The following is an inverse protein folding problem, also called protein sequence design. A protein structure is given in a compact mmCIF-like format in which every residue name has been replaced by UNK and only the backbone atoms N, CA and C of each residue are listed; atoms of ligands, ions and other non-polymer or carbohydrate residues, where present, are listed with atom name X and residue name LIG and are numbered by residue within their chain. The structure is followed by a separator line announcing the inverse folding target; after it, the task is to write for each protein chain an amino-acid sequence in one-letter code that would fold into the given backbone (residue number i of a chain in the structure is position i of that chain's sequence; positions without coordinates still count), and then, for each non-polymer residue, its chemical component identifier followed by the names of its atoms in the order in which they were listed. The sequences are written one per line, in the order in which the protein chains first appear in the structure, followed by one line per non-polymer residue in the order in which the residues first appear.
data_IF_006456413721
#
_entry.id   IF_006456413721
#
_cell.length_a   1.000
_cell.length_b   1.000
_cell.length_c   1.000
_cell.angle_alpha   90.00
_cell.angle_beta   90.00
_cell.angle_gamma   90.00
#
_symmetry.space_group_name_H-M   'P 1'
#
loop_
_entity.id
_entity.type
_entity.pdbx_description
1 polymer ?
#
# COMPACT_ATOMS: atom_id res chain seq x y z
N UNK A 1 -2.30 -9.42 -9.96
CA UNK A 1 -3.28 -8.66 -9.00
C UNK A 1 -3.21 -6.75 -9.60
N UNK A 2 -4.27 -6.39 -9.33
CA UNK A 2 -4.19 -4.48 -9.03
C UNK A 2 -3.12 -4.16 -8.39
N UNK A 3 -3.52 -4.66 -7.22
CA UNK A 3 -2.81 -4.54 -5.88
C UNK A 3 -1.44 -4.56 -5.71
N UNK A 4 -1.16 -6.26 -6.49
CA UNK A 4 0.48 -6.03 -6.16
C UNK A 4 0.97 -4.79 -7.26
N UNK A 5 0.24 -4.57 -8.33
CA UNK A 5 0.88 -4.47 -9.91
C UNK A 5 1.17 -2.56 -9.53
N UNK A 6 -0.05 -2.35 -8.84
CA UNK A 6 -0.13 -0.74 -8.27
C UNK A 6 1.27 -0.74 -6.90
N UNK A 7 0.67 -1.33 -6.05
CA UNK A 7 2.38 -1.54 -5.10
C UNK A 7 3.86 -1.64 -5.69
N UNK A 8 3.98 -2.41 -6.84
CA UNK A 8 5.41 -2.33 -7.33
C UNK A 8 5.59 -0.99 -8.03
N UNK A 9 4.98 -0.19 -8.37
CA UNK A 9 4.71 1.18 -9.05
C UNK A 9 5.37 1.92 -7.92
N UNK A 10 5.40 1.79 -6.95
CA UNK A 10 5.79 2.46 -5.84
C UNK A 10 7.04 2.02 -5.29
N UNK A 11 7.47 0.65 -5.53
CA UNK A 11 8.56 0.03 -5.02
C UNK A 11 8.50 -1.06 -3.93
N UNK A 12 7.41 -1.45 -4.33
CA UNK A 12 6.69 -2.45 -3.00
C UNK A 12 6.14 -3.71 -3.43
N UNK A 13 6.71 -4.86 -2.68
CA UNK A 13 4.97 -6.15 -3.31
C UNK A 13 4.22 -5.63 -2.38
N UNK A 14 3.04 -6.73 -2.63
CA UNK A 14 1.56 -7.04 -2.01
C UNK A 14 2.37 -7.16 -0.41
N UNK A 15 3.19 -8.06 -0.30
CA UNK A 15 3.16 -8.40 1.46
C UNK A 15 4.25 -7.07 1.58
N UNK A 16 4.94 -6.49 1.32
CA UNK A 16 5.71 -5.50 1.37
C UNK A 16 4.64 -4.34 2.46
N UNK A 17 3.53 -4.00 1.69
CA UNK A 17 2.51 -2.84 1.63
C UNK A 17 2.08 -3.67 2.55
N UNK A 18 1.46 -4.78 2.78
CA UNK A 18 0.58 -4.99 4.04
C UNK A 18 1.65 -4.70 5.45
N UNK A 19 2.72 -5.41 5.08
CA UNK A 19 3.90 -5.81 6.56
C UNK A 19 4.00 -3.96 6.58
N UNK A 20 4.07 -3.14 5.79
CA UNK A 20 3.88 -1.48 6.10
C UNK A 20 3.03 -0.94 6.95
N UNK A 21 1.14 -1.26 6.09
CA UNK A 21 0.44 -0.77 6.84
C UNK A 21 0.12 -1.35 8.27
N UNK A 22 0.15 -2.58 8.48
CA UNK A 22 0.15 -3.30 9.84
C UNK A 22 1.24 -2.62 10.80
N UNK A 23 2.25 -2.11 10.57
CA UNK A 23 3.58 -1.54 10.94
C UNK A 23 2.78 -0.37 11.55
N UNK A 24 2.22 0.58 10.25
CA UNK A 24 2.00 1.95 10.39
C UNK A 24 0.44 1.94 11.68
N UNK A 25 -0.04 0.99 12.07
CA UNK A 25 -1.15 0.80 12.45
C UNK A 25 -2.17 1.00 11.97
N UNK A 26 -2.32 0.66 10.60
CA UNK A 26 -3.66 0.62 9.82
C UNK A 26 -4.21 -0.89 9.45
N UNK A 27 -5.28 -0.51 9.65
CA UNK A 27 -6.20 -1.98 8.91
C UNK A 27 -7.46 -1.66 7.94
N UNK A 28 -6.49 -2.11 6.66
CA UNK A 28 -7.65 -1.48 5.66
C UNK A 28 -7.57 -2.78 4.57
N UNK A 29 -8.77 -2.87 4.50
CA UNK A 29 -9.57 -4.07 3.96
C UNK A 29 -8.74 -4.47 2.39
N UNK A 30 -8.40 -5.52 1.91
CA UNK A 30 -8.17 -5.61 0.43
C UNK A 30 -8.65 -4.88 -0.54
N UNK A 31 -10.12 -5.29 0.11
CA UNK A 31 -11.04 -5.04 -1.43
C UNK A 31 -10.98 -3.26 -1.32
N UNK A 32 -10.49 -2.18 -0.29
CA UNK A 32 -10.41 -0.87 -0.24
C UNK A 32 -9.47 -0.62 -1.34
N UNK A 33 -8.51 -1.31 -0.86
CA UNK A 33 -6.90 -0.86 -1.49
C UNK A 33 -6.99 -1.44 -3.06
N UNK A 34 -7.80 -2.69 -3.17
CA UNK A 34 -7.97 -2.70 -4.82
C UNK A 34 -9.02 -1.54 -5.24
N UNK A 35 -9.88 -1.39 -4.67
CA UNK A 35 -10.67 0.04 -5.26
C UNK A 35 -9.89 0.90 -5.68
N UNK A 36 -9.11 1.41 -4.81
CA UNK A 36 -8.32 2.48 -4.52
C UNK A 36 -7.32 2.72 -5.55
N UNK A 37 -6.31 1.01 -5.45
CA UNK A 37 -5.53 1.15 -6.75
C UNK A 37 -6.29 1.53 -8.01
N UNK A 38 -7.54 0.80 -8.76
CA UNK A 38 -8.02 1.42 -9.62
C UNK A 38 -8.68 2.45 -9.90
N UNK A 39 -9.74 3.07 -8.94
CA UNK A 39 -10.23 4.11 -9.07
C UNK A 39 -9.59 5.83 -8.40
N UNK A 40 -8.71 5.59 -8.03
CA UNK A 40 -8.41 6.48 -6.63
C UNK A 40 -6.37 6.18 -7.05
N UNK A 41 -6.22 6.44 -8.12
CA UNK A 41 -4.65 6.24 -7.60
C UNK A 41 -3.95 7.01 -6.72
N UNK A 42 -4.20 8.87 -6.71
CA UNK A 42 -3.61 9.31 -5.83
C UNK A 42 -3.73 8.94 -4.50
N UNK A 43 -4.58 8.42 -3.80
CA UNK A 43 -4.94 7.96 -2.33
C UNK A 43 -3.97 6.57 -2.41
N UNK A 44 -4.34 5.57 -3.11
CA UNK A 44 -3.17 4.40 -3.07
C UNK A 44 -1.76 4.99 -2.97
N UNK A 45 -1.29 5.75 -3.63
CA UNK A 45 0.05 6.52 -3.51
C UNK A 45 0.48 6.88 -2.29
N UNK A 46 -0.64 7.41 -2.08
CA UNK A 46 -0.06 8.02 -0.04
C UNK A 46 -0.38 6.81 0.90
N UNK A 47 -1.38 6.01 0.50
CA UNK A 47 -0.80 4.78 1.28
C UNK A 47 0.63 4.18 1.21
N UNK A 48 0.87 4.06 -0.01
CA UNK A 48 2.19 3.16 -0.14
C UNK A 48 2.95 4.17 0.41
N UNK A 49 2.97 5.32 0.09
CA UNK A 49 4.44 6.23 0.62
C UNK A 49 4.35 5.87 1.72
N UNK A 50 3.33 6.07 2.63
CA UNK A 50 3.67 5.61 3.69
C UNK A 50 3.69 4.35 4.43
N UNK A 51 3.14 3.45 4.03
CA UNK A 51 3.45 1.60 4.03
C UNK A 51 5.27 1.94 3.96
N UNK A 52 5.42 2.34 2.75
CA UNK A 52 7.56 2.52 2.91
C UNK A 52 8.14 3.42 3.84
N UNK A 53 7.63 4.17 4.46
CA UNK A 53 8.08 5.34 5.35
C UNK A 53 8.05 4.28 6.60
N UNK A 54 7.02 3.47 7.14
CA UNK A 54 7.09 2.79 8.11
C UNK A 54 8.27 1.48 8.49
N UNK A 55 8.10 1.02 6.71
CA UNK A 55 9.25 -0.10 6.64
C UNK A 55 10.75 0.61 6.73
N UNK A 56 11.35 1.50 6.04
CA UNK A 56 12.45 2.48 6.53
C UNK A 56 12.43 2.91 8.12
N UNK A 57 11.55 3.37 8.40
CA UNK A 57 11.74 3.32 9.93
C UNK A 57 12.00 2.47 10.77
N UNK A 58 11.81 1.30 10.41
CA UNK A 58 12.54 0.12 11.36
C UNK A 58 13.95 0.08 11.97
#
# INVERSE_FOLDING_TARGET
MRINAAAREHGLSYSRLIAGLNKAGLTIDRKVLADLAINDANAFGVIAERAKAELAAA
#
